data_IF_551451103924
#
_entry.id   IF_551451103924
#
_cell.length_a   1.000
_cell.length_b   1.000
_cell.length_c   1.000
_cell.angle_alpha   90.00
_cell.angle_beta   90.00
_cell.angle_gamma   90.00
#
_symmetry.space_group_name_H-M   'P 1'
#
loop_
_entity.id
_entity.type
_entity.pdbx_description
1 polymer ?
#
# COMPACT_ATOMS: atom_id res chain seq x y z
N UNK A 1 -7.15 8.35 5.98
CA UNK A 1 -6.20 8.76 6.96
C UNK A 1 -5.48 7.30 6.43
N UNK A 2 -4.04 6.84 6.42
CA UNK A 2 -2.77 6.10 6.32
C UNK A 2 -3.28 5.00 7.68
N UNK A 3 -2.44 6.24 8.84
CA UNK A 3 -2.73 5.44 10.23
C UNK A 3 -4.08 4.19 10.23
N UNK A 4 -5.22 4.94 10.06
CA UNK A 4 -6.79 4.58 10.45
C UNK A 4 -6.97 3.34 9.56
N UNK A 5 -6.45 3.58 8.12
CA UNK A 5 -6.95 2.70 7.41
C UNK A 5 -5.86 1.30 7.53
N UNK A 6 -4.87 1.48 7.99
CA UNK A 6 -3.20 0.08 8.18
C UNK A 6 -4.92 -0.45 9.59
N UNK A 7 -4.97 0.22 10.67
CA UNK A 7 -5.50 -0.46 11.84
C UNK A 7 -6.49 -1.05 11.32
N UNK A 8 -7.40 -0.67 11.03
CA UNK A 8 -8.66 -1.40 10.74
C UNK A 8 -8.39 -2.31 9.58
N UNK A 9 -7.47 -2.68 8.50
CA UNK A 9 -7.23 -3.35 7.52
C UNK A 9 -6.96 -4.69 8.70
N UNK A 10 -5.40 -4.36 9.80
CA UNK A 10 -5.17 -5.67 10.11
C UNK A 10 -5.81 -6.20 11.12
N UNK A 11 -6.78 -5.53 11.67
CA UNK A 11 -8.33 -5.80 12.81
C UNK A 11 -9.06 -7.06 12.06
N UNK A 12 -9.33 -7.01 10.37
CA UNK A 12 -10.29 -7.65 9.68
C UNK A 12 -9.38 -8.86 9.65
N UNK A 13 -7.88 -8.90 9.80
CA UNK A 13 -7.72 -9.58 9.33
C UNK A 13 -6.89 -10.76 10.49
N UNK A 14 -7.41 -9.88 11.30
CA UNK A 14 -7.39 -11.27 13.14
C UNK A 14 -6.11 -10.86 13.61
N UNK A 15 -5.27 -9.91 13.17
CA UNK A 15 -3.90 -10.01 13.32
C UNK A 15 -3.43 -8.79 14.68
N UNK A 16 -2.49 -9.53 15.66
CA UNK A 16 -1.84 -8.22 16.68
C UNK A 16 -1.03 -7.23 15.67
N UNK A 17 -0.83 -6.49 16.61
CA UNK A 17 0.51 -5.55 16.01
C UNK A 17 1.59 -6.23 16.17
N UNK A 18 2.10 -7.28 17.08
CA UNK A 18 3.11 -7.79 17.07
C UNK A 18 3.24 -8.77 15.69
N UNK A 19 1.83 -9.43 15.86
CA UNK A 19 1.72 -10.52 14.52
C UNK A 19 1.81 -10.05 13.27
N UNK A 20 1.36 -9.11 12.39
CA UNK A 20 1.87 -8.02 11.40
C UNK A 20 3.09 -7.63 11.33
N UNK A 21 3.92 -7.19 12.68
CA UNK A 21 5.28 -6.79 12.75
C UNK A 21 6.35 -7.79 12.45
N UNK A 22 5.77 -8.83 13.15
CA UNK A 22 6.48 -10.12 12.41
C UNK A 22 6.48 -10.59 11.24
N UNK A 23 5.54 -10.79 10.48
CA UNK A 23 5.44 -10.75 9.37
C UNK A 23 5.61 -10.06 8.23
N UNK A 24 6.10 -8.75 8.69
CA UNK A 24 6.65 -8.18 7.97
C UNK A 24 8.32 -7.65 8.35
N UNK A 25 9.13 -7.79 9.51
CA UNK A 25 9.95 -8.03 9.40
C UNK A 25 10.00 -6.78 10.50
N UNK A 26 9.21 -6.11 11.48
CA UNK A 26 9.48 -5.34 11.87
C UNK A 26 8.84 -5.07 13.47
N UNK A 27 8.88 -4.31 14.82
CA UNK A 27 8.68 -4.51 16.07
C UNK A 27 7.10 -4.39 16.08
N UNK A 28 6.36 -4.82 16.74
CA UNK A 28 4.71 -4.37 17.23
C UNK A 28 4.82 -3.01 17.59
N UNK A 29 6.15 -2.00 18.27
CA UNK A 29 5.50 -0.99 18.48
C UNK A 29 6.35 -0.22 16.92
N UNK A 30 6.66 -0.39 16.08
CA UNK A 30 6.69 0.53 14.53
C UNK A 30 4.99 0.52 14.07
N UNK A 31 4.55 -0.83 13.91
CA UNK A 31 3.25 -0.80 13.69
C UNK A 31 2.04 0.29 14.52
N UNK A 32 2.75 0.17 15.84
CA UNK A 32 1.93 1.02 16.94
C UNK A 32 2.19 2.38 16.45
N UNK A 33 3.27 2.92 15.77
CA UNK A 33 3.58 4.25 15.19
C UNK A 33 3.02 4.07 13.93
N UNK A 34 2.85 4.09 13.36
CA UNK A 34 1.96 3.69 12.08
C UNK A 34 0.64 4.33 12.15
N UNK A 35 0.43 3.36 13.31
CA UNK A 35 -1.31 3.42 13.22
C UNK A 35 -1.88 4.85 14.52
N UNK A 36 -0.70 5.21 14.73
CA UNK A 36 -1.36 6.38 15.56
C UNK A 36 -0.68 7.68 14.78
N UNK A 37 0.23 7.38 13.63
CA UNK A 37 0.42 8.78 12.93
C UNK A 37 1.52 9.58 13.28
N UNK A 38 2.36 9.19 14.25
CA UNK A 38 3.64 9.36 15.09
C UNK A 38 4.82 9.04 13.79
N UNK A 39 4.62 8.05 12.52
CA UNK A 39 5.65 7.66 11.54
C UNK A 39 4.85 7.35 10.79
N UNK A 40 5.29 7.03 9.31
CA UNK A 40 4.76 6.39 8.38
C UNK A 40 6.08 5.74 7.34
N UNK A 41 5.58 4.18 6.87
CA UNK A 41 6.69 3.61 6.27
C UNK A 41 6.82 4.21 4.91
N UNK A 42 7.70 4.09 4.59
CA UNK A 42 7.84 4.20 2.69
C UNK A 42 6.93 3.68 1.91
N UNK A 43 6.71 3.69 0.73
CA UNK A 43 5.77 3.28 -0.36
C UNK A 43 6.19 1.65 -0.59
N UNK A 44 7.35 1.68 -0.69
CA UNK A 44 7.63 -0.07 -0.77
C UNK A 44 7.49 -0.84 0.37
N UNK A 45 7.32 -0.71 1.33
CA UNK A 45 6.68 -0.98 2.57
C UNK A 45 5.49 -1.35 2.95
N UNK A 46 4.89 -0.30 2.12
CA UNK A 46 3.00 0.23 1.87
C UNK A 46 2.63 -1.16 0.89
N UNK A 47 3.70 -1.18 0.08
CA UNK A 47 3.19 -2.33 -1.23
C UNK A 47 3.37 -4.13 0.01
N UNK A 48 4.45 -4.21 0.59
CA UNK A 48 4.75 -5.41 1.34
C UNK A 48 3.43 -5.46 2.55
N UNK A 49 3.32 -4.68 2.91
CA UNK A 49 1.76 -4.65 4.09
C UNK A 49 0.43 -5.09 3.29
N UNK A 50 0.22 -4.37 1.91
CA UNK A 50 -0.94 -4.85 0.86
C UNK A 50 -1.40 -6.01 0.71
N UNK A 51 0.18 -6.52 0.16
CA UNK A 51 0.30 -8.09 0.37
C UNK A 51 0.17 -8.78 1.16
N UNK A 52 0.17 -8.86 2.42
CA UNK A 52 0.13 -9.17 3.92
C UNK A 52 -1.23 -9.38 4.25
N UNK A 53 -1.69 -7.91 4.00
CA UNK A 53 -3.31 -7.72 4.32
C UNK A 53 -4.27 -8.23 3.50
N UNK A 54 -3.55 -8.56 2.65
CA UNK A 54 -4.70 -8.79 1.32
C UNK A 54 -5.48 -7.11 0.78
N UNK A 55 -5.28 -6.07 0.75
CA UNK A 55 -5.60 -5.15 -0.27
C UNK A 55 -4.82 -4.73 -0.83
N UNK A 56 -5.82 -3.82 -1.68
CA UNK A 56 -5.33 -3.21 -2.44
C UNK A 56 -4.30 -1.91 -2.37
N UNK A 57 -3.13 -1.83 -2.92
CA UNK A 57 -2.57 -0.12 -2.80
C UNK A 57 -3.31 0.91 -2.61
N UNK A 58 -4.32 1.11 -3.07
CA UNK A 58 -4.76 2.12 -2.72
C UNK A 58 -6.05 2.34 -1.65
N UNK A 59 -6.18 0.92 -0.99
CA UNK A 59 -7.25 1.46 0.32
C UNK A 59 -6.45 1.79 1.58
N UNK A 60 -5.08 2.00 1.33
CA UNK A 60 -4.50 2.80 2.68
C UNK A 60 -3.58 4.46 1.82
N UNK A 61 -3.34 4.53 0.88
CA UNK A 61 -3.11 5.32 0.52
C UNK A 61 -3.80 6.57 -0.01
N UNK A 62 -4.92 6.11 -0.30
CA UNK A 62 -5.42 6.81 -1.81
C UNK A 62 -6.20 8.64 -1.51
N UNK A 63 -6.12 8.65 0.20
CA UNK A 63 -6.61 10.30 0.66
C UNK A 63 -5.38 10.83 1.59
N UNK A 64 -4.04 10.23 1.32
CA UNK A 64 -3.05 10.24 2.23
C UNK A 64 -2.23 11.46 1.50
N UNK A 65 -2.29 12.73 1.83
CA UNK A 65 -1.22 13.45 0.78
C UNK A 65 0.21 13.21 1.12
N UNK A 66 0.68 12.32 1.83
CA UNK A 66 2.10 12.39 1.49
C UNK A 66 2.33 11.07 0.71
N UNK A 67 1.52 10.20 0.01
CA UNK A 67 1.44 8.73 -0.67
C UNK A 67 0.49 9.56 -1.84
N UNK A 68 0.71 10.80 -2.43
CA UNK A 68 0.19 11.08 -3.55
C UNK A 68 0.89 10.79 -4.70
N UNK A 69 0.10 10.82 -5.54
CA UNK A 69 1.01 10.85 -7.13
C UNK A 69 1.90 11.66 -7.43
N UNK A 70 2.65 12.37 -8.12
CA UNK A 70 3.24 13.46 -9.02
C UNK A 70 2.77 13.14 -10.07
N UNK A 71 3.34 14.09 -10.90
CA UNK A 71 2.50 14.93 -12.54
C UNK A 71 2.77 13.59 -13.22
N UNK A 72 4.07 12.94 -13.39
CA UNK A 72 4.75 12.06 -14.10
C UNK A 72 3.36 10.61 -13.53
N UNK A 73 3.55 10.21 -12.39
CA UNK A 73 3.00 8.92 -12.15
C UNK A 73 1.70 8.90 -12.18
N UNK A 74 0.48 10.20 -12.24
CA UNK A 74 -0.70 10.93 -12.05
C UNK A 74 -0.86 10.43 -13.83
N UNK A 75 0.06 10.47 -15.05
CA UNK A 75 -0.14 10.90 -16.07
C UNK A 75 0.11 9.31 -16.86
N UNK A 76 1.18 8.46 -16.26
CA UNK A 76 0.56 7.47 -16.18
C UNK A 76 -0.12 6.08 -16.33
N UNK A 77 -1.07 6.88 -14.71
CA UNK A 77 -1.98 6.05 -13.69
C UNK A 77 -3.30 5.92 -15.11
N UNK A 78 -3.42 7.55 -15.50
CA UNK A 78 -4.64 7.70 -16.14
C UNK A 78 -4.38 7.32 -17.69
N UNK A 79 -3.25 7.21 -18.36
CA UNK A 79 -3.01 6.67 -19.59
C UNK A 79 -3.49 5.14 -19.32
N UNK A 80 -2.83 4.71 -18.10
CA UNK A 80 -2.93 2.56 -17.86
C UNK A 80 -4.52 2.70 -18.01
N UNK A 81 -5.33 3.14 -17.11
CA UNK A 81 -6.82 3.61 -17.04
C UNK A 81 -7.70 3.02 -18.38
N UNK A 82 -6.71 4.00 -19.83
CA UNK A 82 -7.33 4.01 -20.86
C UNK A 82 -7.42 3.17 -21.91
N UNK A 83 -6.40 2.40 -20.82
CA UNK A 83 -6.56 1.21 -22.47
C UNK A 83 -7.18 -0.15 -22.08
N UNK A 84 -7.50 -0.68 -22.79
CA UNK A 84 -8.18 -2.04 -22.49
C UNK A 84 -8.03 -2.86 -21.80
N UNK A 85 -8.45 -3.90 -21.78
CA UNK A 85 -7.74 -5.50 -20.90
C UNK A 85 -6.24 -5.75 -21.51
N UNK A 86 -6.62 -5.91 -22.99
CA UNK A 86 -5.64 -6.70 -23.43
C UNK A 86 -4.08 -5.92 -23.07
N UNK A 87 -4.13 -4.60 -23.42
CA UNK A 87 -3.45 -3.33 -23.47
C UNK A 87 -3.02 -3.09 -21.67
N UNK A 88 -3.57 -3.24 -20.71
CA UNK A 88 -3.21 -3.02 -19.39
C UNK A 88 -2.59 -4.37 -18.94
N UNK A 89 -2.47 -5.75 -19.63
CA UNK A 89 -2.20 -7.13 -19.56
C UNK A 89 -0.90 -6.63 -20.09
N UNK A 90 -0.59 -6.09 -21.17
CA UNK A 90 0.82 -6.25 -21.83
C UNK A 90 1.74 -5.32 -20.92
N UNK A 91 1.04 -4.21 -20.29
CA UNK A 91 1.75 -2.99 -19.63
C UNK A 91 2.43 -3.91 -18.34
N UNK A 92 1.34 -4.61 -17.42
CA UNK A 92 1.86 -5.12 -16.10
C UNK A 92 2.81 -6.05 -16.47
N UNK A 93 2.73 -7.19 -17.63
CA UNK A 93 3.78 -7.95 -18.00
C UNK A 93 5.39 -7.44 -18.45
N UNK A 94 5.10 -6.40 -18.62
CA UNK A 94 6.54 -5.80 -19.17
C UNK A 94 7.06 -4.60 -17.79
N UNK A 95 5.78 -4.29 -16.80
CA UNK A 95 6.25 -4.60 -15.96
C UNK A 95 7.01 -5.30 -14.90
N UNK A 96 6.24 -6.48 -15.03
CA UNK A 96 7.06 -7.77 -13.82
C UNK A 96 8.30 -8.33 -14.41
N UNK A 97 9.21 -7.77 -15.77
CA UNK A 97 10.11 -7.70 -16.65
C UNK A 97 11.28 -7.24 -15.91
N UNK A 98 10.90 -6.22 -15.09
CA UNK A 98 11.71 -5.59 -14.68
C UNK A 98 12.43 -6.01 -13.19
#
# INVERSE_FOLDING_TARGET
MFSEQLKTARKRKGLSQAALGKLLGVQAQTIGRWETGKSKPNLKTVNKLCDILNIPLYSLISKDADYQLNYEEAFIVNKFRELNDDGKQMIINLLNMI
#
